data_IF_536709602676
#
_entry.id   IF_536709602676
#
_cell.length_a   1.000
_cell.length_b   1.000
_cell.length_c   1.000
_cell.angle_alpha   90.00
_cell.angle_beta   90.00
_cell.angle_gamma   90.00
#
_symmetry.space_group_name_H-M   'P 1'
#
loop_
_entity.id
_entity.type
_entity.pdbx_description
1 polymer ?
#
# COMPACT_ATOMS: atom_id res chain seq x y z
N UNK A 1 -19.58 -19.83 6.82
CA UNK A 1 -19.30 -21.79 6.42
C UNK A 1 -19.52 -22.13 4.86
N UNK A 2 -18.45 -22.22 4.46
CA UNK A 2 -18.34 -22.89 3.29
C UNK A 2 -18.46 -24.57 3.23
N UNK A 3 -19.58 -25.42 3.09
CA UNK A 3 -19.39 -26.72 2.76
C UNK A 3 -19.59 -26.88 1.23
N UNK A 4 -18.21 -27.08 0.97
CA UNK A 4 -18.06 -28.02 -0.67
C UNK A 4 -17.19 -29.10 -0.34
N UNK A 5 -17.52 -30.36 -1.51
CA UNK A 5 -16.49 -31.45 -1.30
C UNK A 5 -15.72 -31.00 -2.66
N UNK A 6 -14.11 -30.52 -1.80
CA UNK A 6 -13.16 -30.55 -3.16
C UNK A 6 -12.16 -29.47 -2.45
N UNK A 7 -12.91 -28.61 -1.11
CA UNK A 7 -12.17 -27.09 -0.97
C UNK A 7 -11.56 -27.83 0.92
N UNK A 8 -10.37 -28.25 0.78
CA UNK A 8 -9.57 -28.31 1.69
C UNK A 8 -8.95 -27.01 2.22
N UNK A 9 -9.78 -26.58 2.57
CA UNK A 9 -9.27 -25.14 3.89
C UNK A 9 -9.31 -25.84 4.74
N UNK A 10 -8.32 -26.33 4.89
CA UNK A 10 -7.33 -26.47 6.55
C UNK A 10 -7.52 -25.52 7.27
N UNK A 11 -8.47 -26.04 8.31
CA UNK A 11 -8.29 -24.52 9.53
C UNK A 11 -6.63 -24.08 10.19
N UNK A 12 -6.26 -23.07 9.61
CA UNK A 12 -5.36 -22.43 10.58
C UNK A 12 -5.27 -22.84 11.73
N UNK A 13 -5.83 -22.35 12.71
CA UNK A 13 -6.62 -22.23 13.24
C UNK A 13 -6.93 -23.53 14.66
N UNK A 14 -6.11 -24.02 15.32
CA UNK A 14 -5.66 -25.18 16.25
C UNK A 14 -4.30 -25.22 17.06
N UNK A 15 -3.90 -23.99 17.29
CA UNK A 15 -2.83 -24.10 18.43
C UNK A 15 -3.79 -24.23 19.90
N UNK A 16 -3.50 -25.02 20.20
CA UNK A 16 -4.13 -24.82 22.15
C UNK A 16 -4.11 -23.51 22.66
N UNK A 17 -5.38 -23.30 22.89
CA UNK A 17 -5.54 -22.82 24.53
C UNK A 17 -5.28 -21.39 24.68
N UNK A 18 -5.61 -20.59 23.61
CA UNK A 18 -5.99 -19.37 23.33
C UNK A 18 -7.04 -18.89 22.46
N UNK A 19 -7.95 -17.75 22.69
CA UNK A 19 -8.26 -17.14 21.44
C UNK A 19 -7.68 -16.27 20.32
N UNK A 20 -7.53 -17.78 18.94
CA UNK A 20 -6.93 -16.75 17.85
C UNK A 20 -7.79 -16.73 16.85
N UNK A 21 -8.73 -15.75 17.64
CA UNK A 21 -9.38 -14.88 16.19
C UNK A 21 -8.84 -13.87 15.75
N UNK A 22 -9.17 -14.51 14.34
CA UNK A 22 -8.21 -13.60 13.29
C UNK A 22 -9.12 -12.53 12.61
N UNK A 23 -8.98 -11.64 13.04
CA UNK A 23 -9.59 -10.23 12.63
C UNK A 23 -9.79 -9.95 11.22
N UNK A 24 -8.44 -9.30 10.62
CA UNK A 24 -8.04 -9.31 9.55
C UNK A 24 -6.66 -9.78 9.32
N UNK A 25 -6.10 -10.01 8.06
CA UNK A 25 -4.93 -10.59 7.46
C UNK A 25 -4.04 -9.97 6.28
N UNK A 26 -3.25 -9.40 6.10
CA UNK A 26 -2.93 -9.93 4.90
C UNK A 26 -1.42 -10.40 4.53
N UNK A 27 -1.18 -10.89 3.47
CA UNK A 27 -0.69 -12.47 3.45
C UNK A 27 -0.09 -11.56 1.68
N UNK A 28 1.27 -11.70 1.56
CA UNK A 28 2.37 -11.29 0.51
C UNK A 28 3.78 -12.30 0.18
N UNK A 29 4.48 -11.97 -0.54
CA UNK A 29 5.60 -12.85 -1.37
C UNK A 29 6.84 -11.72 -0.08
N UNK A 30 7.72 -12.60 0.60
CA UNK A 30 8.15 -11.85 1.78
C UNK A 30 9.75 -11.07 0.65
N UNK A 31 9.78 -10.12 1.33
CA UNK A 31 10.65 -9.36 0.72
C UNK A 31 11.78 -8.51 1.62
N UNK A 32 11.18 -8.62 2.61
CA UNK A 32 11.61 -7.83 3.76
C UNK A 32 13.14 -7.98 4.43
N UNK A 33 13.72 -7.43 5.89
CA UNK A 33 15.20 -8.14 5.86
C UNK A 33 15.31 -9.11 6.63
N UNK A 34 15.09 -10.18 6.80
CA UNK A 34 14.88 -11.44 7.33
C UNK A 34 15.14 -12.23 5.90
N UNK A 35 16.02 -12.38 6.05
CA UNK A 35 16.96 -13.31 4.68
C UNK A 35 15.98 -14.80 5.10
N UNK A 36 15.54 -15.19 5.94
CA UNK A 36 15.62 -16.67 6.40
C UNK A 36 14.22 -16.86 5.50
N UNK A 37 13.15 -15.66 5.78
CA UNK A 37 12.07 -15.79 5.06
C UNK A 37 11.88 -15.55 3.82
N UNK A 38 12.96 -14.83 3.30
CA UNK A 38 12.50 -14.25 1.45
C UNK A 38 12.49 -15.08 0.38
N UNK A 39 11.33 -14.88 0.27
CA UNK A 39 10.06 -15.24 -0.97
C UNK A 39 9.35 -16.56 -0.41
N UNK A 40 9.08 -16.47 0.81
CA UNK A 40 8.02 -17.21 1.79
C UNK A 40 6.75 -16.46 1.14
N UNK A 41 5.69 -16.83 1.06
CA UNK A 41 4.29 -16.43 1.56
C UNK A 41 3.88 -16.11 2.74
N UNK A 42 4.51 -15.29 3.14
CA UNK A 42 4.03 -15.07 4.99
C UNK A 42 2.43 -14.15 4.79
N UNK A 43 2.19 -14.34 5.92
CA UNK A 43 1.15 -14.23 6.52
C UNK A 43 0.90 -13.41 8.02
N UNK A 44 -0.01 -11.72 7.87
CA UNK A 44 -0.30 -10.97 9.38
C UNK A 44 -0.93 -10.90 9.27
N UNK A 45 -1.34 -11.60 10.56
CA UNK A 45 -3.19 -11.47 11.15
C UNK A 45 -3.01 -10.78 12.39
N UNK A 46 -4.27 -10.08 12.60
CA UNK A 46 -4.39 -9.38 13.70
C UNK A 46 -5.32 -10.05 14.03
N UNK A 47 -5.01 -10.59 15.12
CA UNK A 47 -5.86 -11.10 16.01
C UNK A 47 -6.34 -11.12 17.60
N UNK A 48 -6.86 -9.74 17.19
CA UNK A 48 -7.58 -9.35 18.29
C UNK A 48 -6.56 -8.68 19.58
N UNK A 49 -5.93 -9.75 20.59
CA UNK A 49 -4.89 -9.29 21.41
C UNK A 49 -3.15 -9.52 20.54
N UNK A 50 -3.34 -9.76 19.55
CA UNK A 50 -1.19 -9.77 19.28
C UNK A 50 -1.54 -10.14 17.61
N UNK A 51 -0.47 -9.79 16.93
CA UNK A 51 -0.01 -9.85 15.73
C UNK A 51 0.53 -11.04 15.61
N UNK A 52 0.18 -12.27 15.00
CA UNK A 52 0.46 -13.15 14.63
C UNK A 52 1.04 -13.59 13.01
N UNK A 53 2.26 -13.92 12.92
CA UNK A 53 3.03 -14.46 11.47
C UNK A 53 2.55 -15.93 11.59
N UNK A 54 2.28 -16.32 10.48
CA UNK A 54 2.54 -17.26 9.52
C UNK A 54 3.27 -17.79 8.09
N UNK A 55 4.24 -18.43 8.20
CA UNK A 55 4.37 -18.97 6.76
C UNK A 55 3.34 -20.25 6.03
N UNK A 56 2.76 -19.94 5.72
CA UNK A 56 1.76 -20.36 4.41
C UNK A 56 2.75 -20.35 3.30
N UNK A 57 3.55 -20.95 2.49
CA UNK A 57 4.51 -21.30 1.61
C UNK A 57 3.95 -22.66 1.22
N UNK A 58 3.80 -23.24 2.00
CA UNK A 58 3.47 -24.94 2.07
C UNK A 58 2.14 -24.60 2.87
N UNK A 59 1.13 -24.43 1.42
CA UNK A 59 -0.48 -24.49 2.15
C UNK A 59 -1.25 -25.95 2.79
N UNK A 60 -0.20 -26.79 2.84
CA UNK A 60 -0.63 -28.50 3.16
C UNK A 60 0.37 -28.20 5.01
N UNK A 61 1.09 -27.27 5.33
CA UNK A 61 1.73 -27.39 6.76
C UNK A 61 1.99 -25.89 6.85
N UNK A 62 0.41 -25.02 7.24
CA UNK A 62 0.40 -23.53 8.22
C UNK A 62 2.34 -23.75 8.81
N UNK A 63 3.05 -22.87 9.24
CA UNK A 63 3.59 -22.58 10.63
C UNK A 63 3.45 -21.07 10.99
N UNK A 64 3.22 -21.24 12.46
CA UNK A 64 3.55 -19.90 13.07
C UNK A 64 4.62 -19.75 13.22
N UNK A 65 5.14 -18.66 12.99
CA UNK A 65 6.70 -18.32 13.36
C UNK A 65 6.67 -17.71 14.49
N UNK A 66 6.05 -16.53 14.50
CA UNK A 66 6.07 -15.48 16.06
C UNK A 66 4.30 -15.25 16.28
N UNK A 67 4.13 -14.42 17.49
CA UNK A 67 3.49 -13.55 18.33
C UNK A 67 4.39 -12.53 18.32
N UNK A 68 3.91 -11.12 17.78
CA UNK A 68 4.22 -9.95 18.80
C UNK A 68 3.16 -9.07 18.97
N UNK A 69 3.23 -8.74 20.62
CA UNK A 69 2.04 -7.81 21.12
C UNK A 69 2.89 -6.41 21.42
N UNK A 70 1.78 -5.56 21.78
CA UNK A 70 2.32 -3.80 22.47
C UNK A 70 1.02 -3.77 23.38
N UNK A 71 2.24 -2.54 24.76
CA UNK A 71 1.31 -2.19 25.26
C UNK A 71 0.24 -1.35 25.67
N UNK A 72 -0.75 -1.98 26.46
CA UNK A 72 -2.56 -1.48 26.12
C UNK A 72 -2.58 -1.90 24.98
N UNK A 73 -2.56 -3.11 24.37
CA UNK A 73 -4.08 -3.48 23.81
C UNK A 73 -4.92 -3.70 23.75
N UNK A 74 -5.97 -3.16 23.15
CA UNK A 74 -7.81 -3.39 23.57
C UNK A 74 -8.33 -3.79 21.79
N UNK A 75 -7.68 -3.86 21.33
CA UNK A 75 -8.07 -4.84 20.36
C UNK A 75 -6.89 -4.59 18.83
N UNK A 76 -6.33 -5.71 18.59
CA UNK A 76 -5.83 -5.63 17.34
C UNK A 76 -6.08 -6.41 16.22
N UNK A 77 -6.56 -4.43 15.51
CA UNK A 77 -7.69 -4.67 14.09
C UNK A 77 -7.06 -5.55 12.72
N UNK A 78 -5.78 -4.59 12.60
CA UNK A 78 -5.68 -4.27 11.01
C UNK A 78 -4.10 -3.71 10.76
N UNK A 79 -3.70 -4.32 9.98
CA UNK A 79 -2.56 -3.76 9.59
C UNK A 79 -2.25 -3.57 8.00
N UNK A 80 -0.80 -2.47 7.66
CA UNK A 80 -0.13 -2.89 6.52
C UNK A 80 1.30 -2.46 6.73
N UNK A 81 1.80 -3.36 5.68
CA UNK A 81 3.34 -2.72 5.91
C UNK A 81 4.11 -1.57 5.09
N UNK A 82 5.02 -1.16 5.82
CA UNK A 82 5.52 0.36 5.25
C UNK A 82 6.53 -0.47 3.82
N UNK A 83 7.09 0.54 2.79
CA UNK A 83 7.85 -0.14 1.77
C UNK A 83 9.03 -0.41 2.62
N UNK A 84 9.66 -1.80 1.95
CA UNK A 84 10.70 -2.54 1.87
C UNK A 84 10.07 -3.68 3.44
N UNK A 85 9.26 -3.52 3.55
CA UNK A 85 8.45 -4.81 4.63
C UNK A 85 9.34 -4.95 5.54
N UNK A 86 10.32 -4.39 6.33
CA UNK A 86 10.90 -3.90 7.43
C UNK A 86 9.63 -3.74 8.91
N UNK A 87 8.81 -2.59 8.61
CA UNK A 87 8.29 -2.18 9.71
C UNK A 87 6.60 -2.52 9.16
N UNK A 88 5.40 -3.07 9.77
CA UNK A 88 4.30 -3.61 10.30
C UNK A 88 3.40 -2.59 10.77
N UNK A 89 2.77 -1.75 10.31
CA UNK A 89 1.78 -0.59 10.68
C UNK A 89 0.52 -0.86 11.12
N UNK A 90 0.04 -1.41 12.99
CA UNK A 90 -1.00 -2.02 13.72
C UNK A 90 -1.85 -0.83 13.83
N UNK A 91 -2.86 -1.13 13.72
CA UNK A 91 -3.91 0.15 14.57
C UNK A 91 -4.48 -1.01 15.64
N UNK A 92 -5.59 -0.05 16.63
CA UNK A 92 -5.96 -1.05 17.94
C UNK A 92 -7.18 -0.51 18.27
N UNK A 93 -8.23 -0.75 17.51
CA UNK A 93 -9.47 -0.45 17.19
C UNK A 93 -10.63 0.17 18.61
N UNK A 94 -9.71 -0.60 20.10
CA UNK A 94 -10.61 -0.46 21.16
C UNK A 94 -9.47 0.35 22.19
N UNK A 95 -8.85 0.61 21.84
CA UNK A 95 -7.69 1.21 22.99
C UNK A 95 -8.23 2.48 23.52
N UNK A 96 -8.44 3.25 22.51
CA UNK A 96 -8.83 5.01 23.32
C UNK A 96 -10.32 4.75 23.40
N UNK A 97 -10.99 3.64 22.93
CA UNK A 97 -12.67 3.63 23.66
C UNK A 97 -12.97 2.75 24.96
N UNK A 98 -11.72 1.94 25.13
CA UNK A 98 -11.61 1.27 26.25
C UNK A 98 -10.96 2.55 27.15
N UNK A 99 -10.23 3.76 26.98
CA UNK A 99 -10.05 4.64 28.20
C UNK A 99 -8.02 4.51 28.06
N UNK A 100 -7.84 3.16 27.74
CA UNK A 100 -6.31 3.06 27.59
C UNK A 100 -5.45 3.91 27.14
N UNK A 101 -5.88 4.73 26.54
CA UNK A 101 -5.12 5.71 25.57
C UNK A 101 -5.75 6.97 25.66
N UNK A 102 -5.04 8.11 25.70
CA UNK A 102 -5.87 9.52 25.32
C UNK A 102 -6.40 9.57 23.93
N UNK A 103 -5.46 9.38 23.16
CA UNK A 103 -5.63 9.59 21.86
C UNK A 103 -5.44 8.49 20.79
N UNK A 104 -5.56 8.81 19.29
CA UNK A 104 -5.31 7.79 18.33
C UNK A 104 -3.97 6.90 18.04
N UNK A 105 -3.50 5.89 17.74
CA UNK A 105 -2.10 5.81 17.68
C UNK A 105 -1.92 4.43 16.69
N UNK A 106 -0.88 4.77 16.02
CA UNK A 106 -0.49 3.72 15.14
C UNK A 106 0.69 3.33 16.02
N UNK A 107 0.86 1.53 15.87
CA UNK A 107 1.92 1.09 16.31
C UNK A 107 2.64 0.26 15.33
N UNK A 108 4.31 0.98 15.03
CA UNK A 108 4.52 0.55 14.05
C UNK A 108 5.68 -0.66 14.70
N UNK A 109 5.92 -1.65 14.16
CA UNK A 109 5.92 -3.31 14.80
C UNK A 109 7.34 -3.40 13.78
N UNK A 110 8.93 -3.45 14.32
CA UNK A 110 9.88 -3.76 13.46
C UNK A 110 9.71 -5.22 13.24
N UNK A 111 9.99 -5.68 12.29
CA UNK A 111 9.91 -7.33 11.72
C UNK A 111 11.47 -7.34 10.90
N UNK A 112 12.61 -6.30 11.55
CA UNK A 112 13.90 -7.46 11.01
C UNK A 112 14.11 -8.64 11.13
N UNK A 113 13.37 -9.08 12.26
CA UNK A 113 13.62 -10.70 12.57
C UNK A 113 11.91 -11.18 12.94
N UNK A 114 11.54 -12.03 11.69
CA UNK A 114 10.54 -12.53 12.21
C UNK A 114 9.80 -13.43 12.91
N UNK A 115 10.91 -14.01 13.65
CA UNK A 115 10.95 -14.59 14.64
C UNK A 115 10.95 -14.22 15.77
N UNK A 116 10.95 -12.86 15.65
CA UNK A 116 10.96 -11.63 16.82
C UNK A 116 10.70 -10.50 17.12
N UNK A 117 9.08 -10.26 16.08
CA UNK A 117 8.89 -9.27 15.93
C UNK A 117 9.03 -8.30 16.95
N UNK A 118 9.20 -6.87 17.16
CA UNK A 118 9.61 -5.59 18.31
C UNK A 118 8.75 -4.96 17.67
N UNK A 119 8.00 -3.80 18.83
CA UNK A 119 7.83 -2.42 18.75
C UNK A 119 9.27 -1.47 18.15
N UNK A 120 8.64 -0.97 17.35
CA UNK A 120 9.89 -0.22 17.38
C UNK A 120 9.87 1.11 17.64
N UNK A 121 8.41 1.77 17.69
CA UNK A 121 7.64 2.93 18.35
C UNK A 121 6.01 3.20 17.98
N UNK A 122 5.32 3.97 18.50
CA UNK A 122 4.01 4.36 18.34
C UNK A 122 4.05 5.61 17.84
N UNK A 123 3.56 6.16 16.65
CA UNK A 123 3.28 6.76 16.26
C UNK A 123 1.75 7.83 16.76
N UNK A 124 1.30 8.96 17.28
CA UNK A 124 -0.03 9.33 17.91
C UNK A 124 -0.24 10.74 17.40
N UNK A 125 -1.49 10.55 16.89
CA UNK A 125 -2.27 11.76 16.03
C UNK A 125 -2.58 12.78 16.97
N UNK A 126 -3.01 12.49 18.11
CA UNK A 126 -3.33 12.91 19.61
C UNK A 126 -4.69 13.90 19.59
N UNK A 127 -5.40 12.93 18.42
CA UNK A 127 -6.70 13.07 18.53
C UNK A 127 -7.51 12.03 19.25
N UNK A 128 -8.74 12.38 19.83
CA UNK A 128 -9.31 11.56 21.03
C UNK A 128 -10.12 10.52 20.02
N UNK A 129 -9.69 10.08 19.15
CA UNK A 129 -10.81 8.94 18.25
C UNK A 129 -10.30 7.76 18.02
N UNK A 130 -11.20 7.00 17.64
CA UNK A 130 -10.64 5.65 16.84
C UNK A 130 -10.09 5.05 15.89
N UNK A 131 -9.39 4.61 15.42
CA UNK A 131 -8.31 4.16 14.22
C UNK A 131 -9.19 2.81 13.79
N UNK A 132 -9.13 3.15 12.42
CA UNK A 132 -9.74 1.69 12.18
C UNK A 132 -9.00 0.99 10.66
N UNK A 133 -9.25 1.51 9.66
CA UNK A 133 -8.79 0.45 8.40
C UNK A 133 -7.34 1.16 8.21
N UNK A 134 -6.14 0.63 7.53
CA UNK A 134 -5.16 1.52 6.72
C UNK A 134 -4.56 0.96 5.80
N UNK A 135 -4.29 1.55 5.13
CA UNK A 135 -3.57 1.20 3.73
C UNK A 135 -2.22 1.82 3.41
N UNK A 136 -1.29 1.23 2.70
CA UNK A 136 0.34 1.94 2.61
C UNK A 136 0.35 2.05 0.50
N UNK A 137 0.24 2.83 0.46
CA UNK A 137 0.42 2.51 -1.23
C UNK A 137 2.20 3.92 -1.23
N UNK A 138 2.88 3.42 -1.48
CA UNK A 138 3.93 4.12 -1.93
C UNK A 138 4.34 4.55 -0.10
N UNK A 139 5.13 5.65 -0.43
CA UNK A 139 5.49 6.03 1.13
C UNK A 139 4.62 6.78 1.61
N UNK A 140 3.24 6.55 1.70
CA UNK A 140 2.23 7.36 2.56
C UNK A 140 1.41 6.14 3.00
N UNK A 141 0.59 6.37 4.37
CA UNK A 141 -0.15 5.11 5.18
C UNK A 141 -1.47 6.08 5.03
N UNK A 142 -2.76 5.49 4.54
CA UNK A 142 -3.80 5.71 4.69
C UNK A 142 -4.51 5.44 5.83
N UNK A 143 -5.15 5.94 6.80
CA UNK A 143 -5.83 5.61 7.93
C UNK A 143 -7.31 6.11 7.86
N UNK A 144 -8.14 5.11 7.91
CA UNK A 144 -9.69 5.66 8.44
C UNK A 144 -9.40 5.54 9.93
N UNK A 145 -10.00 6.89 10.12
CA UNK A 145 -9.84 7.02 11.81
C UNK A 145 -11.15 7.91 12.09
N UNK A 146 -12.60 6.96 12.05
CA UNK A 146 -13.72 7.09 12.46
C UNK A 146 -13.66 8.46 11.82
N UNK A 147 -14.56 9.15 13.22
CA UNK A 147 -14.74 10.84 13.47
C UNK A 147 -13.56 11.05 12.89
N UNK A 148 -12.65 10.93 13.16
CA UNK A 148 -11.35 12.10 12.23
C UNK A 148 -11.19 12.01 11.01
N UNK A 149 -11.99 11.01 9.93
CA UNK A 149 -11.99 10.48 8.67
C UNK A 149 -10.78 10.12 8.20
N UNK A 150 -10.19 10.41 6.92
CA UNK A 150 -9.18 10.05 6.31
C UNK A 150 -8.16 10.86 6.95
N UNK A 151 -6.82 10.09 7.08
CA UNK A 151 -6.15 10.68 8.23
C UNK A 151 -4.47 10.00 6.60
N UNK A 152 -3.61 10.80 6.10
CA UNK A 152 -2.33 10.56 5.24
C UNK A 152 -1.37 10.65 6.02
N UNK A 153 -0.60 9.65 6.44
CA UNK A 153 0.60 9.84 7.00
C UNK A 153 2.15 9.88 6.16
N UNK A 154 3.10 10.52 6.06
CA UNK A 154 4.35 10.20 5.52
C UNK A 154 5.02 9.39 6.73
N UNK A 155 5.53 8.55 5.56
CA UNK A 155 6.54 7.44 6.35
C UNK A 155 8.07 7.36 5.80
N UNK A 156 8.24 8.61 5.36
CA UNK A 156 9.41 8.93 4.51
C UNK A 156 10.63 8.45 5.90
N UNK A 157 10.42 9.18 6.73
CA UNK A 157 11.51 8.69 7.96
C UNK A 157 11.10 7.62 8.86
N UNK A 158 9.82 7.01 8.52
CA UNK A 158 9.85 5.30 9.85
C UNK A 158 10.65 4.85 9.97
N UNK A 159 11.91 5.06 9.32
CA UNK A 159 13.08 4.45 10.12
C UNK A 159 14.14 4.95 10.82
N UNK A 160 13.70 6.33 11.09
CA UNK A 160 14.28 7.14 12.08
C UNK A 160 13.33 7.09 13.41
N UNK A 161 12.13 6.65 13.32
CA UNK A 161 11.31 6.81 14.27
C UNK A 161 9.77 8.14 14.03
N UNK A 162 10.17 8.84 12.79
CA UNK A 162 9.55 10.06 12.72
C UNK A 162 8.00 9.56 11.58
N UNK A 163 6.81 9.60 12.23
CA UNK A 163 5.81 10.09 10.67
C UNK A 163 5.56 11.26 11.09
N UNK A 164 4.96 11.44 10.13
CA UNK A 164 3.84 13.08 10.03
C UNK A 164 2.68 12.74 8.94
N UNK A 165 1.80 13.66 9.65
CA UNK A 165 0.75 13.73 9.05
C UNK A 165 1.05 14.75 7.62
N UNK A 166 0.49 14.59 6.46
CA UNK A 166 0.67 14.97 5.36
C UNK A 166 -0.33 15.53 4.68
N UNK A 167 -1.64 14.83 5.28
CA UNK A 167 -3.04 15.83 4.24
C UNK A 167 -4.27 14.68 5.72
N UNK A 168 -5.40 15.32 5.26
CA UNK A 168 -6.40 14.72 5.94
C UNK A 168 -7.73 15.53 5.01
N UNK A 169 -8.47 14.28 5.11
CA UNK A 169 -9.98 15.04 5.25
C UNK A 169 -11.00 14.30 6.09
N UNK A 170 -11.97 15.40 6.53
CA UNK A 170 -12.64 15.25 7.58
C UNK A 170 -13.73 14.56 6.78
N UNK A 171 -14.62 12.72 7.02
CA UNK A 171 -15.75 13.07 6.62
C UNK A 171 -16.88 13.08 7.59
N UNK A 172 -16.70 13.41 8.77
CA UNK A 172 -17.54 13.67 9.77
C UNK A 172 -17.64 14.87 10.50
N UNK A 173 -17.17 15.88 10.45
CA UNK A 173 -16.79 17.17 10.97
C UNK A 173 -18.45 17.80 12.19
N UNK A 174 -19.10 16.29 12.17
CA UNK A 174 -20.07 17.08 13.81
C UNK A 174 -19.34 16.44 14.92
N UNK A 175 -18.24 15.57 15.09
CA UNK A 175 -18.10 14.80 15.89
C UNK A 175 -16.33 14.71 16.18
N UNK A 176 -15.34 14.38 17.07
CA UNK A 176 -14.33 14.39 17.46
C UNK A 176 -14.31 13.32 18.55
N UNK A 177 -14.33 12.60 18.85
CA UNK A 177 -14.89 11.38 19.94
C UNK A 177 -14.57 10.13 19.38
N UNK A 178 -13.94 8.76 20.94
CA UNK A 178 -13.71 7.56 20.38
C UNK A 178 -14.91 7.11 20.17
N UNK A 179 -15.81 7.11 19.13
CA UNK A 179 -16.88 6.83 18.28
C UNK A 179 -16.61 5.38 17.23
N UNK A 180 -17.41 4.95 16.73
CA UNK A 180 -17.80 4.33 15.70
C UNK A 180 -18.56 4.84 14.56
N UNK A 181 -18.85 6.34 14.32
CA UNK A 181 -19.35 7.32 13.18
C UNK A 181 -18.12 7.53 12.31
N UNK A 182 -18.51 8.03 11.16
CA UNK A 182 -17.45 8.49 10.38
C UNK A 182 -16.63 7.39 9.64
N UNK A 183 -15.68 7.56 9.33
CA UNK A 183 -15.16 6.67 7.99
C UNK A 183 -14.44 5.71 8.60
N UNK A 184 -14.90 4.46 7.68
CA UNK A 184 -14.66 2.79 8.17
C UNK A 184 -13.46 2.64 7.17
N UNK A 185 -13.82 3.03 5.84
CA UNK A 185 -12.23 2.32 5.12
C UNK A 185 -11.52 3.21 4.03
N UNK A 186 -10.87 3.03 3.36
CA UNK A 186 -10.13 3.67 2.08
C UNK A 186 -9.84 2.83 0.99
N UNK A 187 -9.68 3.18 0.44
CA UNK A 187 -8.96 2.25 -1.39
C UNK A 187 -7.99 3.13 -1.79
N UNK A 188 -6.50 3.73 -1.25
CA UNK A 188 -5.75 4.39 -2.13
C UNK A 188 -4.84 3.82 -3.59
N UNK A 189 -5.03 2.60 -3.78
CA UNK A 189 -4.83 1.79 -4.85
C UNK A 189 -4.95 2.45 -6.05
N UNK A 190 -5.63 3.65 -6.76
CA UNK A 190 -5.41 3.60 -7.96
C UNK A 190 -4.35 4.64 -8.80
N UNK A 191 -4.06 4.24 -9.95
CA UNK A 191 -3.04 5.06 -10.35
C UNK A 191 -3.31 6.38 -11.13
N UNK A 192 -4.95 7.21 -10.62
CA UNK A 192 -4.94 7.89 -11.17
C UNK A 192 -4.60 8.94 -10.01
N UNK A 193 -4.32 8.58 -9.00
CA UNK A 193 -4.25 9.18 -7.66
C UNK A 193 -5.63 9.63 -6.42
N UNK A 194 -6.77 9.20 -7.25
CA UNK A 194 -7.41 9.16 -6.26
C UNK A 194 -7.78 8.07 -5.48
N UNK A 195 -8.25 8.56 -4.07
CA UNK A 195 -9.09 7.89 -2.95
C UNK A 195 -10.28 7.61 -2.73
N UNK A 196 -10.88 6.83 -2.32
CA UNK A 196 -12.08 6.15 -2.23
C UNK A 196 -12.17 6.25 -0.91
N UNK A 197 -12.65 7.27 0.09
CA UNK A 197 -13.31 6.91 1.12
C UNK A 197 -14.38 6.46 1.59
N UNK A 198 -15.27 5.60 2.30
CA UNK A 198 -16.06 4.87 2.86
C UNK A 198 -16.30 5.48 4.08
N UNK A 199 -17.95 5.73 4.07
CA UNK A 199 -18.01 6.30 6.02
C UNK A 199 -19.43 6.00 5.64
N UNK A 200 -19.72 5.47 7.67
CA UNK A 200 -20.67 4.53 7.94
C UNK A 200 -22.08 5.50 7.98
N UNK A 201 -22.03 6.92 7.82
CA UNK A 201 -22.59 7.92 7.75
C UNK A 201 -23.53 8.63 6.55
N UNK A 202 -22.19 8.83 5.45
CA UNK A 202 -22.17 10.23 4.80
C UNK A 202 -22.14 9.32 3.61
N UNK A 203 -21.92 8.21 3.31
CA UNK A 203 -21.86 7.30 2.01
C UNK A 203 -20.22 6.95 1.66
N UNK A 204 -19.64 7.40 0.00
CA UNK A 204 -18.87 7.54 -0.69
C UNK A 204 -17.81 8.77 -0.69
N UNK A 205 -16.74 9.15 -0.47
CA UNK A 205 -16.32 10.27 -0.84
C UNK A 205 -15.23 9.39 -2.00
N UNK A 206 -15.49 10.80 -2.88
CA UNK A 206 -13.79 10.29 -3.74
C UNK A 206 -13.21 11.74 -4.05
N UNK A 207 -11.83 11.03 -3.36
CA UNK A 207 -11.21 12.45 -3.03
C UNK A 207 -9.76 12.54 -4.29
N UNK A 208 -9.34 13.68 -4.14
CA UNK A 208 -8.19 14.21 -4.66
C UNK A 208 -7.04 14.51 -3.79
N UNK A 209 -6.22 14.14 -3.37
CA UNK A 209 -5.43 15.02 -2.53
C UNK A 209 -4.83 16.00 -3.39
N UNK A 210 -4.97 17.51 -2.59
CA UNK A 210 -3.83 18.26 -3.14
C UNK A 210 -2.82 18.87 -3.39
N UNK A 211 -2.45 17.96 -1.97
CA UNK A 211 -0.70 17.76 -1.61
C UNK A 211 -0.15 17.38 -2.52
N UNK A 212 0.67 17.65 -3.34
CA UNK A 212 2.01 16.61 -3.90
C UNK A 212 2.36 15.31 -2.74
N UNK A 213 1.27 15.07 -2.52
CA UNK A 213 0.82 13.13 -1.76
C UNK A 213 1.57 12.32 -3.58
N UNK A 214 2.93 12.90 -3.74
CA UNK A 214 3.34 11.70 -5.00
C UNK A 214 2.68 10.64 -4.61
N UNK A 215 1.70 10.44 -5.61
CA UNK A 215 1.22 8.99 -6.32
C UNK A 215 2.31 8.04 -6.42
N UNK A 216 2.32 6.85 -7.00
CA UNK A 216 2.70 5.99 -7.66
C UNK A 216 3.93 6.86 -8.89
N UNK A 217 3.75 8.28 -9.18
CA UNK A 217 4.16 9.14 -10.21
C UNK A 217 5.32 9.77 -9.62
N UNK A 218 5.80 9.16 -8.52
CA UNK A 218 7.34 8.72 -8.21
C UNK A 218 7.35 7.61 -7.75
N UNK A 219 7.54 6.65 -8.88
CA UNK A 219 8.12 5.46 -8.65
C UNK A 219 9.40 5.50 -7.71
N UNK A 220 9.49 4.86 -6.99
CA UNK A 220 10.61 4.63 -6.09
C UNK A 220 11.84 4.93 -7.11
N UNK A 221 13.08 5.28 -6.85
CA UNK A 221 14.05 5.83 -7.54
C UNK A 221 14.08 4.51 -8.33
N UNK A 222 14.10 4.35 -10.13
CA UNK A 222 13.82 2.78 -10.27
C UNK A 222 15.31 2.59 -9.89
N UNK A 223 15.27 1.23 -9.03
CA UNK A 223 16.44 0.81 -9.26
C UNK A 223 17.15 0.14 -10.11
N UNK A 224 18.08 0.85 -11.13
CA UNK A 224 18.96 0.81 -11.96
C UNK A 224 18.12 1.02 -13.82
N UNK A 225 17.06 1.70 -13.37
CA UNK A 225 16.20 2.85 -14.81
C UNK A 225 16.07 4.01 -14.34
N UNK A 226 15.79 4.90 -15.38
CA UNK A 226 15.40 6.25 -15.68
C UNK A 226 14.25 6.15 -16.50
N UNK A 227 13.12 7.23 -16.75
CA UNK A 227 11.92 7.00 -17.12
C UNK A 227 11.55 8.88 -16.96
N UNK A 228 11.80 9.82 -18.09
CA UNK A 228 11.26 10.98 -18.29
C UNK A 228 9.78 10.95 -18.30
N UNK A 229 9.38 12.42 -17.54
CA UNK A 229 8.16 12.62 -18.51
C UNK A 229 7.74 12.45 -19.60
N UNK A 230 6.61 12.36 -20.15
CA UNK A 230 6.18 12.64 -21.65
C UNK A 230 6.37 13.96 -22.11
N UNK A 231 6.97 14.75 -22.86
CA UNK A 231 7.01 15.69 -23.76
C UNK A 231 6.85 16.06 -25.19
N UNK A 232 6.10 16.92 -25.64
CA UNK A 232 5.01 17.73 -24.65
C UNK A 232 3.73 16.59 -24.01
N UNK A 233 2.94 17.00 -23.02
CA UNK A 233 2.18 16.58 -22.22
C UNK A 233 1.15 17.47 -21.32
N UNK A 234 -0.34 17.68 -22.33
CA UNK A 234 -1.35 17.03 -22.86
C UNK A 234 -0.29 17.07 -24.33
N UNK A 235 -0.91 16.11 -25.46
CA UNK A 235 0.35 15.97 -26.47
C UNK A 235 -0.88 16.10 -27.58
N UNK A 236 -0.54 16.81 -28.93
CA UNK A 236 -1.41 16.72 -29.77
C UNK A 236 -1.22 16.38 -31.27
N UNK A 237 0.09 16.05 -31.12
CA UNK A 237 0.53 15.29 -32.65
C UNK A 237 1.62 14.21 -32.32
N UNK A 238 2.42 14.29 -31.32
CA UNK A 238 3.43 13.50 -30.93
C UNK A 238 3.90 13.70 -29.45
N UNK A 239 4.40 12.69 -28.50
CA UNK A 239 4.85 12.79 -27.35
C UNK A 239 6.41 11.89 -27.49
N UNK A 240 7.25 12.20 -26.56
CA UNK A 240 8.50 11.30 -26.43
C UNK A 240 8.87 11.20 -25.45
N UNK A 241 8.92 9.82 -24.80
CA UNK A 241 9.47 9.46 -23.16
C UNK A 241 10.80 8.86 -23.60
N UNK A 242 12.35 9.21 -22.59
CA UNK A 242 13.45 8.41 -22.76
C UNK A 242 13.42 8.08 -21.86
N UNK A 243 13.84 6.71 -22.15
CA UNK A 243 14.35 5.47 -20.73
C UNK A 243 15.70 5.32 -20.96
N UNK A 244 16.32 5.57 -19.62
CA UNK A 244 17.98 4.53 -19.65
C UNK A 244 18.05 3.71 -18.93
N UNK A 245 18.69 2.92 -18.54
CA UNK A 245 19.07 1.40 -17.80
C UNK A 245 20.61 1.66 -17.38
N UNK A 246 20.70 1.25 -16.18
CA UNK A 246 22.05 0.78 -15.48
C UNK A 246 22.85 -0.11 -15.96
N UNK A 247 21.83 -1.55 -16.42
CA UNK A 247 22.63 -2.64 -16.70
C UNK A 247 21.13 -3.08 -18.07
N UNK A 248 22.25 -3.60 -18.55
CA UNK A 248 21.85 -4.26 -19.77
C UNK A 248 20.68 -5.15 -19.50
N UNK A 249 19.41 -4.93 -20.30
CA UNK A 249 18.18 -5.83 -19.68
C UNK A 249 17.17 -5.47 -21.18
N UNK A 250 16.37 -6.54 -21.05
CA UNK A 250 15.53 -6.79 -21.74
C UNK A 250 14.18 -5.96 -21.58
N UNK A 251 13.78 -5.05 -22.20
CA UNK A 251 12.87 -4.34 -21.83
C UNK A 251 11.38 -4.29 -23.33
N UNK A 252 10.68 -4.15 -22.02
CA UNK A 252 9.00 -3.99 -23.05
C UNK A 252 8.57 -2.65 -22.65
N UNK A 253 7.64 -1.71 -23.56
CA UNK A 253 7.38 -0.42 -23.49
C UNK A 253 5.92 -0.52 -24.54
N UNK A 254 4.89 -0.45 -23.90
CA UNK A 254 3.87 -0.48 -24.28
C UNK A 254 2.68 0.68 -24.05
N UNK A 255 1.84 1.15 -24.71
CA UNK A 255 0.75 2.15 -24.94
C UNK A 255 -0.04 1.70 -24.35
N UNK A 256 -1.29 2.20 -23.13
CA UNK A 256 -2.39 1.33 -22.82
C UNK A 256 -3.36 2.47 -22.69
N UNK A 257 -4.53 2.69 -22.98
CA UNK A 257 -5.64 2.91 -22.68
C UNK A 257 -6.13 3.17 -21.16
N UNK A 258 -7.15 4.07 -21.08
CA UNK A 258 -7.74 4.41 -19.73
C UNK A 258 -8.11 2.65 -19.44
N UNK A 259 -8.96 1.74 -19.97
CA UNK A 259 -8.98 0.79 -19.51
C UNK A 259 -8.20 -0.41 -19.11
N UNK A 260 -6.48 -0.15 -19.83
CA UNK A 260 -5.39 -0.42 -19.52
C UNK A 260 -5.87 -1.53 -20.73
N UNK A 261 -6.45 -1.60 -22.00
CA UNK A 261 -6.17 -1.97 -22.99
C UNK A 261 -4.63 -1.72 -23.97
N UNK A 262 -3.68 -2.31 -24.24
CA UNK A 262 -2.56 -2.42 -24.80
C UNK A 262 -3.12 -1.55 -26.45
N UNK A 263 -2.93 -0.47 -26.31
CA UNK A 263 -3.17 0.46 -27.87
C UNK A 263 -1.98 -0.01 -29.09
N UNK A 264 -0.77 0.06 -28.53
CA UNK A 264 0.92 -0.04 -29.01
C UNK A 264 1.48 -0.81 -28.39
N UNK A 265 2.49 -1.46 -28.85
CA UNK A 265 3.97 -1.24 -28.54
C UNK A 265 4.90 -0.69 -28.80
N UNK A 266 5.42 0.30 -28.06
CA UNK A 266 6.59 1.40 -28.78
C UNK A 266 8.11 0.83 -28.67
N UNK A 267 8.35 -0.23 -27.85
CA UNK A 267 9.46 -0.54 -27.74
C UNK A 267 9.45 -2.16 -27.28
N UNK A 268 10.57 -3.19 -27.68
CA UNK A 268 10.63 -4.18 -27.01
C UNK A 268 11.96 -5.08 -27.67
N UNK A 269 12.56 -5.08 -26.54
CA UNK A 269 14.15 -5.47 -27.23
C UNK A 269 15.00 -5.03 -26.09
N UNK A 270 16.47 -5.50 -26.34
CA UNK A 270 17.80 -4.73 -25.20
C UNK A 270 17.69 -3.27 -24.97
N UNK A 271 18.03 -2.87 -23.76
CA UNK A 271 18.46 -1.77 -23.55
C UNK A 271 19.80 -1.88 -23.05
N UNK A 272 20.89 -1.01 -23.61
CA UNK A 272 21.92 -1.33 -22.77
C UNK A 272 21.95 0.03 -22.11
N UNK A 273 23.34 -0.21 -20.88
CA UNK A 273 23.32 0.40 -19.79
C UNK A 273 23.77 1.95 -20.14
N UNK A 274 23.25 3.28 -19.71
CA UNK A 274 23.87 4.87 -20.05
C UNK A 274 23.46 5.09 -21.25
N UNK A 275 22.83 4.27 -22.44
CA UNK A 275 22.28 4.67 -23.80
C UNK A 275 20.85 4.81 -23.50
N UNK A 276 19.92 5.99 -24.09
CA UNK A 276 18.53 6.60 -24.08
C UNK A 276 18.23 5.44 -25.44
N UNK A 277 16.90 5.18 -24.85
CA UNK A 277 15.82 4.69 -25.31
C UNK A 277 14.92 5.20 -25.70
N UNK A 278 14.00 5.74 -26.63
CA UNK A 278 13.29 6.97 -27.10
C UNK A 278 12.22 6.30 -27.54
N UNK A 279 11.21 6.50 -26.52
CA UNK A 279 9.51 5.79 -26.95
C UNK A 279 9.21 7.39 -27.22
N UNK A 280 8.64 7.15 -28.63
CA UNK A 280 8.07 7.97 -28.86
C UNK A 280 6.74 7.46 -29.58
N UNK A 281 5.32 8.13 -28.72
CA UNK A 281 3.99 8.33 -29.16
C UNK A 281 3.26 8.88 -30.18
N UNK A 282 2.98 8.67 -30.89
CA UNK A 282 2.10 9.36 -32.31
C UNK A 282 0.78 9.37 -31.91
N UNK A 283 0.53 10.42 -31.38
CA UNK A 283 -0.68 11.04 -30.44
C UNK A 283 -1.92 11.04 -31.53
N UNK A 284 -1.39 11.93 -32.72
CA UNK A 284 -2.61 12.07 -34.23
C UNK A 284 -3.50 11.20 -34.12
N UNK A 285 -3.28 9.93 -34.46
CA UNK A 285 -4.39 8.93 -34.15
C UNK A 285 -5.07 8.72 -33.32
N UNK A 286 -4.66 9.20 -32.21
CA UNK A 286 -5.39 8.71 -30.75
C UNK A 286 -6.61 9.26 -30.66
N UNK A 287 -7.72 9.02 -30.10
CA UNK A 287 -8.52 9.69 -29.76
C UNK A 287 -8.11 10.52 -28.26
N UNK A 288 -8.61 11.94 -28.29
CA UNK A 288 -8.45 12.55 -26.77
C UNK A 288 -9.00 11.68 -25.84
N UNK A 289 -7.86 11.54 -24.47
CA UNK A 289 -8.10 10.99 -23.43
C UNK A 289 -6.58 10.91 -22.44
N UNK A 290 -6.85 10.07 -21.45
CA UNK A 290 -5.37 9.64 -20.45
C UNK A 290 -5.37 8.43 -21.36
N UNK A 291 -3.99 7.76 -21.53
CA UNK A 291 -3.45 6.90 -21.98
C UNK A 291 -2.02 6.63 -20.71
N UNK A 292 -1.78 5.34 -20.52
CA UNK A 292 -0.42 4.95 -19.65
C UNK A 292 0.74 4.62 -20.37
N UNK A 293 1.87 4.95 -20.76
CA UNK A 293 3.19 4.12 -21.06
C UNK A 293 3.34 3.61 -19.88
N UNK A 294 3.33 2.00 -20.22
CA UNK A 294 4.25 1.30 -19.25
C UNK A 294 5.69 0.82 -19.57
N UNK A 295 6.48 0.79 -18.93
CA UNK A 295 7.69 0.05 -19.09
C UNK A 295 7.99 -1.08 -18.44
N UNK A 296 8.60 -1.90 -18.57
CA UNK A 296 8.67 -3.41 -18.04
C UNK A 296 10.01 -4.02 -18.27
N UNK A 297 11.28 -3.85 -17.54
CA UNK A 297 12.75 -4.70 -17.79
C UNK A 297 12.45 -5.95 -16.81
N UNK A 298 13.87 -6.41 -16.65
CA UNK A 298 13.89 -7.51 -15.74
C UNK A 298 14.05 -7.41 -14.33
N UNK A 299 13.80 -6.31 -14.23
CA UNK A 299 14.82 -5.95 -12.57
C UNK A 299 13.52 -4.79 -12.05
N UNK A 300 12.85 -3.71 -12.88
CA UNK A 300 11.65 -3.10 -13.11
C UNK A 300 10.34 -2.83 -13.86
N UNK A 301 9.37 -2.32 -13.06
CA UNK A 301 8.05 -1.92 -13.90
C UNK A 301 8.30 -0.41 -13.62
N UNK A 302 7.87 0.51 -14.67
CA UNK A 302 7.38 1.52 -14.24
C UNK A 302 6.14 2.26 -15.53
N UNK A 303 5.87 3.67 -15.40
CA UNK A 303 4.82 3.91 -16.12
C UNK A 303 4.75 5.67 -16.10
N UNK A 304 4.36 5.90 -17.11
CA UNK A 304 4.39 7.54 -17.49
C UNK A 304 2.96 7.96 -18.04
N UNK A 305 1.70 8.63 -17.21
CA UNK A 305 0.70 9.43 -17.92
C UNK A 305 1.04 10.18 -19.18
N UNK A 306 0.28 9.76 -20.03
CA UNK A 306 -0.24 11.06 -21.40
C UNK A 306 -1.37 11.41 -21.51
N UNK A 307 -1.36 12.57 -21.36
CA UNK A 307 -2.35 13.79 -21.94
C UNK A 307 -2.95 13.76 -23.26
N UNK A 308 -3.62 13.09 -24.13
CA UNK A 308 -3.71 13.46 -25.68
C UNK A 308 -5.06 14.51 -25.60
N UNK A 309 -4.49 15.67 -26.36
CA UNK A 309 -5.62 17.18 -26.40
C UNK A 309 -6.25 16.95 -27.84
N UNK A 310 -7.09 17.62 -28.38
CA UNK A 310 -7.26 17.79 -30.24
C UNK A 310 -7.55 19.35 -29.76
#
# INVERSE_FOLDING_TARGET
MFSGEGNRFGLIFGAAGKNISTHDMVCQTYAGPDAAYVGHEMCFASNEDVLTIFDVTDKTNVVTVSQGSYPGVGYTHQGWFAAGQRYFLVNDELDERNGTTPSQRTIVMDLQDLDQPEVAFVYTSGLPVVDHNLYVSGRYAYESNYEAGLRILDLDRIGQGVITEAAFFDTYPQGQSPSFNGQWSNYPFFASGIVLASDARNGLFVLRPQARITGPDEAPALIGATLSEPAPNPASGASRIVLTVDVAQTVTADLLDATGRRVATLFAGTAAPGTEVRLDVDTASLPAGVYVVRVTGETFATSRRLAVAR
#
